data_IF_653116049594
#
_entry.id   IF_653116049594
#
_cell.length_a   1.000
_cell.length_b   1.000
_cell.length_c   1.000
_cell.angle_alpha   90.00
_cell.angle_beta   90.00
_cell.angle_gamma   90.00
#
_symmetry.space_group_name_H-M   'P 1'
#
loop_
_entity.id
_entity.type
_entity.pdbx_description
1 polymer ?
#
# COMPACT_ATOMS: atom_id res chain seq x y z
N UNK A 1 42.16 13.12 -42.39
CA UNK A 1 41.78 14.39 -41.15
C UNK A 1 39.95 14.33 -41.24
N UNK A 2 39.52 13.61 -41.17
CA UNK A 2 37.67 13.43 -41.20
C UNK A 2 37.18 12.11 -39.87
N UNK A 3 38.29 11.65 -39.25
CA UNK A 3 37.68 9.81 -38.58
C UNK A 3 37.71 10.50 -36.95
N UNK A 4 38.34 11.73 -36.56
CA UNK A 4 38.57 12.35 -34.91
C UNK A 4 37.55 12.97 -34.64
N UNK A 5 36.49 13.65 -34.84
CA UNK A 5 35.85 14.79 -34.68
C UNK A 5 34.69 14.19 -34.31
N UNK A 6 34.02 12.78 -35.06
CA UNK A 6 32.97 12.36 -34.39
C UNK A 6 32.51 11.75 -32.76
N UNK A 7 34.21 11.58 -32.11
CA UNK A 7 33.92 11.12 -31.00
C UNK A 7 33.78 11.49 -30.01
N UNK A 8 34.57 13.47 -30.42
CA UNK A 8 33.95 14.37 -29.35
C UNK A 8 33.04 14.82 -29.56
N UNK A 9 31.86 15.09 -30.21
CA UNK A 9 31.11 15.42 -30.36
C UNK A 9 29.85 14.45 -29.65
N UNK A 10 30.00 13.47 -29.68
CA UNK A 10 29.67 12.14 -28.55
C UNK A 10 29.41 12.62 -26.89
N UNK A 11 30.61 12.55 -27.52
CA UNK A 11 31.55 12.81 -25.54
C UNK A 11 30.94 14.12 -24.72
N UNK A 12 31.06 14.83 -25.64
CA UNK A 12 30.63 16.34 -25.24
C UNK A 12 28.81 16.24 -25.11
N UNK A 13 28.26 15.67 -25.63
CA UNK A 13 26.52 15.62 -25.69
C UNK A 13 26.62 14.68 -24.65
N UNK A 14 26.95 13.42 -23.89
CA UNK A 14 26.79 13.09 -23.13
C UNK A 14 27.30 13.29 -21.53
N UNK A 15 28.47 14.42 -21.90
CA UNK A 15 28.66 15.31 -20.60
C UNK A 15 27.62 16.38 -20.37
N UNK A 16 27.25 17.01 -21.42
CA UNK A 16 25.81 17.87 -21.74
C UNK A 16 25.22 17.34 -21.31
N UNK A 17 24.66 16.23 -21.50
CA UNK A 17 23.63 15.55 -20.92
C UNK A 17 23.52 15.45 -19.92
N UNK A 18 24.45 14.69 -19.05
CA UNK A 18 25.04 14.36 -17.60
C UNK A 18 25.15 15.88 -16.69
N UNK A 19 25.43 16.58 -17.12
CA UNK A 19 25.50 17.96 -16.44
C UNK A 19 24.32 18.55 -16.42
N UNK A 20 23.67 18.64 -17.64
CA UNK A 20 22.56 19.12 -17.01
C UNK A 20 21.57 18.43 -16.89
N UNK A 21 21.37 16.97 -16.54
CA UNK A 21 20.93 16.46 -15.47
C UNK A 21 20.82 16.89 -13.85
N UNK A 22 22.32 16.98 -13.75
CA UNK A 22 22.76 17.51 -12.54
C UNK A 22 22.55 18.98 -12.19
N UNK A 23 22.40 19.93 -12.88
CA UNK A 23 21.87 20.99 -12.62
C UNK A 23 20.14 21.48 -13.03
N UNK A 24 19.10 20.34 -13.32
CA UNK A 24 17.98 20.28 -13.74
C UNK A 24 17.48 20.52 -12.58
N UNK A 25 17.26 19.64 -11.56
CA UNK A 25 17.04 19.57 -10.41
C UNK A 25 16.73 20.84 -9.64
N UNK A 26 17.81 21.74 -9.53
CA UNK A 26 18.34 23.03 -8.28
C UNK A 26 16.95 23.96 -9.09
N UNK A 27 16.33 23.89 -10.11
CA UNK A 27 15.90 25.04 -10.55
C UNK A 27 14.71 24.69 -10.69
N UNK A 28 13.42 23.31 -10.53
CA UNK A 28 12.57 23.04 -10.60
C UNK A 28 11.42 23.51 -9.09
N UNK A 29 10.26 23.92 -8.96
CA UNK A 29 9.63 24.45 -8.06
C UNK A 29 9.67 23.40 -7.41
N UNK A 30 9.17 23.52 -5.60
CA UNK A 30 8.62 22.82 -5.21
C UNK A 30 7.05 21.72 -5.42
N UNK A 31 6.69 22.78 -5.63
CA UNK A 31 5.19 22.11 -6.22
C UNK A 31 5.32 21.27 -7.29
N UNK A 32 5.82 21.16 -8.73
CA UNK A 32 5.85 20.63 -9.28
C UNK A 32 7.01 19.55 -9.41
N UNK A 33 7.93 19.24 -8.33
CA UNK A 33 8.22 17.99 -7.76
C UNK A 33 7.30 16.74 -6.95
N UNK A 34 6.98 18.00 -5.99
CA UNK A 34 5.64 17.06 -5.11
C UNK A 34 4.57 16.48 -6.37
N UNK A 35 4.29 17.11 -7.30
CA UNK A 35 3.27 17.07 -7.78
C UNK A 35 3.47 15.72 -8.90
N UNK A 36 5.33 15.59 -9.80
CA UNK A 36 5.55 14.58 -10.18
C UNK A 36 5.75 13.78 -9.28
N UNK A 37 5.92 13.51 -8.51
CA UNK A 37 5.87 12.47 -7.16
C UNK A 37 4.59 12.25 -7.24
N UNK A 38 3.91 12.39 -6.70
CA UNK A 38 2.16 12.40 -6.49
C UNK A 38 1.89 11.47 -8.12
N UNK A 39 1.87 11.41 -8.93
CA UNK A 39 1.70 11.72 -10.18
C UNK A 39 2.02 10.05 -10.62
N UNK A 40 3.15 9.91 -10.19
CA UNK A 40 4.04 8.68 -10.22
C UNK A 40 3.39 7.58 -9.02
N UNK A 41 3.20 8.00 -8.50
CA UNK A 41 2.55 7.20 -7.54
C UNK A 41 1.22 6.89 -7.94
N UNK A 42 0.25 7.17 -8.63
CA UNK A 42 -0.92 7.12 -9.15
C UNK A 42 -0.62 5.49 -10.42
N UNK A 43 -1.81 4.92 -10.62
CA UNK A 43 -2.41 3.66 -10.93
C UNK A 43 -2.78 4.03 -12.56
N UNK A 44 -3.41 5.68 -12.50
CA UNK A 44 -4.10 5.97 -14.00
C UNK A 44 -3.81 7.25 -13.49
N UNK A 45 -3.31 8.31 -15.17
CA UNK A 45 -3.28 9.15 -14.68
C UNK A 45 -3.84 10.35 -15.25
N UNK A 46 -5.07 9.80 -15.88
CA UNK A 46 -6.81 10.17 -16.91
C UNK A 46 -6.73 11.57 -16.21
N UNK A 47 -7.08 12.54 -17.19
CA UNK A 47 -7.29 14.14 -16.55
C UNK A 47 -8.82 13.42 -15.54
N UNK A 48 -9.48 12.97 -15.53
CA UNK A 48 -10.84 12.22 -14.90
C UNK A 48 -10.66 12.35 -12.72
N UNK A 49 -9.43 11.51 -12.70
CA UNK A 49 -8.56 11.34 -11.61
C UNK A 49 -8.03 12.15 -11.45
N UNK A 50 -6.79 12.67 -11.69
CA UNK A 50 -6.15 14.20 -11.80
C UNK A 50 -7.12 14.98 -10.81
N UNK A 51 -8.35 15.11 -11.79
CA UNK A 51 -9.61 16.20 -11.08
C UNK A 51 -10.18 15.79 -9.89
N UNK A 52 -10.60 14.22 -9.51
CA UNK A 52 -10.96 13.76 -8.50
C UNK A 52 -9.63 14.10 -7.37
N UNK A 53 -8.48 13.86 -7.38
CA UNK A 53 -7.85 13.96 -6.78
C UNK A 53 -7.58 15.81 -6.52
N UNK A 54 -7.42 16.36 -6.71
CA UNK A 54 -7.38 17.94 -7.12
C UNK A 54 -8.70 18.50 -5.70
N UNK A 55 -10.03 17.98 -6.40
CA UNK A 55 -10.84 18.20 -5.49
C UNK A 55 -11.21 17.63 -4.17
N UNK A 56 -10.38 16.69 -3.87
CA UNK A 56 -9.86 15.93 -2.54
C UNK A 56 -8.97 17.21 -1.96
N UNK A 57 -8.08 17.45 -2.40
CA UNK A 57 -7.51 18.58 -2.02
C UNK A 57 -7.47 19.79 -1.74
N UNK A 58 -8.62 20.75 -1.97
CA UNK A 58 -9.61 21.04 -2.18
C UNK A 58 -10.74 21.20 -1.27
N UNK A 59 -11.25 20.18 -0.73
CA UNK A 59 -12.09 19.87 -0.04
C UNK A 59 -11.20 19.71 1.73
N UNK A 60 -10.76 18.79 1.59
CA UNK A 60 -9.64 18.98 2.78
C UNK A 60 -9.33 20.40 3.40
N UNK A 61 -8.99 21.52 2.38
CA UNK A 61 -8.66 22.87 2.55
C UNK A 61 -9.76 23.64 3.15
N UNK A 62 -10.77 23.26 2.64
CA UNK A 62 -12.51 23.97 3.18
C UNK A 62 -12.70 23.39 4.80
N UNK A 63 -11.94 21.92 5.31
CA UNK A 63 -12.12 21.21 6.42
C UNK A 63 -13.55 20.36 6.18
N UNK A 64 -13.60 19.81 5.37
CA UNK A 64 -14.64 18.76 5.14
C UNK A 64 -14.47 17.49 5.39
N UNK A 65 -15.02 17.15 6.18
CA UNK A 65 -14.93 15.77 6.37
C UNK A 65 -15.52 14.61 6.16
N UNK A 66 -14.57 13.66 5.83
CA UNK A 66 -14.54 12.12 4.61
C UNK A 66 -15.52 11.57 5.77
N UNK A 67 -16.59 10.68 5.44
CA UNK A 67 -17.26 9.56 5.75
C UNK A 67 -16.81 8.31 6.01
N UNK A 68 -17.07 6.89 6.81
CA UNK A 68 -16.50 6.19 6.68
C UNK A 68 -16.15 5.13 5.45
N UNK A 69 -17.24 5.37 5.11
CA UNK A 69 -16.84 4.52 3.68
C UNK A 69 -16.40 5.31 2.48
N UNK A 70 -16.34 6.16 2.39
CA UNK A 70 -15.35 7.14 1.93
C UNK A 70 -13.68 6.70 1.78
N UNK A 71 -13.02 6.69 3.63
CA UNK A 71 -12.35 6.32 4.25
C UNK A 71 -11.79 4.91 3.42
N UNK A 72 -12.69 3.90 3.42
CA UNK A 72 -12.34 2.59 2.79
C UNK A 72 -12.42 2.22 1.65
N UNK A 73 -12.52 3.54 0.69
CA UNK A 73 -12.39 3.48 -0.90
C UNK A 73 -11.72 2.75 -1.62
N UNK A 74 -10.28 3.28 -0.53
CA UNK A 74 -9.18 2.05 -1.39
C UNK A 74 -9.11 0.63 -1.16
N UNK A 75 -9.55 0.09 0.05
CA UNK A 75 -9.57 -1.51 0.47
C UNK A 75 -11.05 -2.40 -0.56
N UNK A 76 -12.12 -1.30 -0.54
CA UNK A 76 -12.97 -1.67 -1.52
C UNK A 76 -12.41 -1.87 -3.31
N UNK A 77 -11.86 -0.53 -3.59
CA UNK A 77 -11.29 -0.36 -5.03
C UNK A 77 -10.29 -1.90 -4.91
N UNK A 78 -9.50 -2.30 -4.70
CA UNK A 78 -8.87 -3.57 -4.16
C UNK A 78 -8.89 -4.57 -4.65
N UNK A 79 -10.35 -4.67 -3.73
CA UNK A 79 -11.25 -5.52 -3.57
C UNK A 79 -12.00 -5.96 -4.99
N UNK A 80 -12.42 -5.17 -5.53
CA UNK A 80 -13.27 -4.92 -6.83
C UNK A 80 -12.14 -5.22 -8.14
N UNK A 81 -11.48 -4.52 -8.02
CA UNK A 81 -10.29 -4.58 -9.10
C UNK A 81 -9.87 -5.94 -9.16
N UNK A 82 -9.23 -6.86 -8.43
CA UNK A 82 -9.21 -8.53 -8.02
C UNK A 82 -10.34 -8.94 -8.72
N UNK A 83 -11.44 -8.92 -8.07
CA UNK A 83 -12.99 -9.85 -8.96
C UNK A 83 -13.25 -9.31 -10.12
N UNK A 84 -13.35 -8.06 -10.62
CA UNK A 84 -13.25 -7.98 -12.19
C UNK A 84 -11.86 -8.26 -12.94
N UNK A 85 -10.70 -8.56 -12.37
CA UNK A 85 -9.66 -9.28 -13.29
C UNK A 85 -10.25 -10.71 -13.07
N UNK A 86 -10.19 -11.49 -12.02
CA UNK A 86 -10.54 -12.60 -12.46
C UNK A 86 -11.89 -12.85 -12.98
N UNK A 87 -13.03 -12.18 -13.06
CA UNK A 87 -13.70 -12.44 -14.06
C UNK A 87 -13.14 -12.16 -16.06
N UNK A 88 -12.57 -11.22 -16.06
CA UNK A 88 -11.96 -11.24 -17.06
C UNK A 88 -11.29 -12.21 -17.76
N UNK A 89 -10.04 -12.54 -16.41
CA UNK A 89 -9.35 -13.89 -16.95
C UNK A 89 -10.09 -15.22 -17.10
N UNK A 90 -11.06 -15.34 -16.42
CA UNK A 90 -12.07 -16.53 -16.47
C UNK A 90 -12.54 -16.58 -18.31
N UNK A 91 -13.54 -15.24 -18.74
CA UNK A 91 -14.05 -15.37 -19.47
C UNK A 91 -12.80 -15.64 -20.78
N UNK A 92 -11.75 -14.74 -20.41
CA UNK A 92 -10.62 -15.57 -21.75
C UNK A 92 -10.02 -16.56 -21.52
N UNK A 93 -10.27 -17.63 -20.43
CA UNK A 93 -9.88 -18.75 -20.52
C UNK A 93 -11.12 -19.48 -21.19
N UNK A 94 -11.92 -19.36 -20.99
CA UNK A 94 -12.91 -19.92 -21.57
C UNK A 94 -13.32 -19.66 -22.74
N UNK A 95 -13.31 -18.73 -23.59
CA UNK A 95 -13.01 -18.40 -24.77
C UNK A 95 -11.47 -19.01 -25.61
N UNK A 96 -10.69 -19.36 -24.79
CA UNK A 96 -9.50 -19.49 -25.14
C UNK A 96 -9.63 -21.50 -25.39
N UNK A 97 -9.83 -22.07 -24.51
CA UNK A 97 -10.34 -23.18 -24.34
C UNK A 97 -11.15 -23.74 -25.87
N UNK A 98 -12.73 -22.77 -25.99
CA UNK A 98 -13.54 -22.61 -27.02
C UNK A 98 -12.89 -22.98 -28.12
N UNK A 99 -11.80 -22.11 -28.14
CA UNK A 99 -10.81 -22.06 -29.81
C UNK A 99 -10.31 -22.90 -30.01
N UNK A 100 -9.22 -23.63 -28.95
CA UNK A 100 -8.83 -24.58 -29.01
C UNK A 100 -9.20 -26.01 -29.54
N UNK A 101 -10.22 -26.12 -28.99
CA UNK A 101 -11.32 -27.68 -29.42
C UNK A 101 -11.44 -27.33 -30.83
N UNK A 102 -12.17 -26.06 -31.76
CA UNK A 102 -11.80 -26.15 -32.59
C UNK A 102 -11.05 -27.00 -33.33
N UNK A 103 -9.99 -26.71 -32.74
CA UNK A 103 -8.29 -27.44 -33.74
C UNK A 103 -8.31 -29.01 -33.31
N UNK A 104 -7.89 -29.92 -35.37
CA UNK A 104 -8.30 -31.11 -34.93
C UNK A 104 -6.69 -31.74 -34.63
N UNK A 105 -5.67 -31.20 -34.48
CA UNK A 105 -4.14 -31.54 -33.39
C UNK A 105 -4.53 -31.80 -32.20
N UNK A 106 -5.90 -30.78 -31.51
CA UNK A 106 -5.87 -30.94 -30.33
C UNK A 106 -6.87 -32.00 -29.66
N UNK A 107 -6.26 -32.40 -28.85
CA UNK A 107 -7.14 -34.08 -27.93
C UNK A 107 -7.64 -33.29 -26.71
N UNK A 108 -8.82 -33.56 -26.51
CA UNK A 108 -9.69 -33.18 -25.53
C UNK A 108 -9.68 -33.75 -24.50
N UNK A 109 -9.13 -33.79 -23.30
CA UNK A 109 -9.47 -34.90 -21.99
C UNK A 109 -10.28 -34.59 -21.30
N UNK A 110 -10.86 -32.97 -20.68
CA UNK A 110 -11.77 -32.73 -20.47
C UNK A 110 -12.70 -31.64 -21.26
N UNK A 111 -14.07 -31.57 -21.76
CA UNK A 111 -14.58 -30.67 -22.69
C UNK A 111 -14.47 -29.36 -22.13
N UNK A 112 -13.57 -28.30 -22.46
CA UNK A 112 -13.54 -27.18 -22.43
C UNK A 112 -12.71 -27.38 -20.88
N UNK A 113 -11.52 -27.80 -20.42
CA UNK A 113 -11.14 -27.52 -19.58
C UNK A 113 -9.65 -28.53 -19.25
N UNK A 114 -9.21 -29.21 -20.13
CA UNK A 114 -8.41 -30.17 -20.10
C UNK A 114 -8.58 -30.20 -21.38
N UNK A 115 -7.14 -29.93 -22.05
CA UNK A 115 -6.80 -30.77 -23.37
C UNK A 115 -4.96 -30.74 -23.23
N UNK A 116 -4.71 -30.95 -24.76
CA UNK A 116 -3.18 -30.78 -25.40
C UNK A 116 -2.87 -31.13 -26.44
N UNK A 117 -1.89 -30.58 -26.75
CA UNK A 117 -1.32 -30.93 -28.42
C UNK A 117 0.22 -31.83 -28.12
N UNK A 118 0.25 -32.90 -28.91
CA UNK A 118 1.21 -33.49 -29.43
C UNK A 118 2.24 -32.92 -29.79
N UNK A 119 3.84 -32.86 -29.21
CA UNK A 119 4.86 -32.40 -30.16
C UNK A 119 5.55 -33.52 -30.52
N UNK A 120 5.92 -34.22 -29.56
CA UNK A 120 6.84 -35.57 -30.35
C UNK A 120 6.05 -36.58 -29.14
N UNK A 121 6.04 -37.92 -29.99
CA UNK A 121 5.74 -39.12 -29.85
C UNK A 121 7.05 -39.99 -29.14
N UNK A 122 6.70 -40.32 -27.66
CA UNK A 122 7.40 -41.08 -26.85
C UNK A 122 6.91 -42.54 -27.34
N UNK A 123 8.40 -43.45 -26.64
CA UNK A 123 8.11 -45.11 -27.19
C UNK A 123 8.28 -45.31 -26.23
N UNK A 124 9.15 -44.77 -24.96
CA UNK A 124 9.17 -45.85 -23.44
C UNK A 124 8.25 -45.99 -22.85
N UNK A 125 8.18 -46.10 -21.15
CA UNK A 125 7.10 -46.56 -20.43
C UNK A 125 6.30 -45.55 -20.40
N UNK A 126 4.64 -46.41 -20.60
CA UNK A 126 3.52 -45.43 -20.03
C UNK A 126 3.12 -45.46 -19.20
N UNK A 127 3.00 -43.62 -18.75
CA UNK A 127 2.47 -43.11 -17.50
C UNK A 127 0.81 -43.26 -17.34
N UNK A 128 0.90 -44.26 -16.60
CA UNK A 128 -0.67 -44.86 -15.97
C UNK A 128 -0.82 -43.34 -14.76
N UNK A 129 -2.17 -43.60 -14.03
CA UNK A 129 -2.79 -43.50 -13.01
C UNK A 129 -1.95 -43.68 -11.90
N UNK A 130 -1.42 -45.23 -11.53
CA UNK A 130 -0.92 -46.18 -10.53
C UNK A 130 0.58 -45.45 -10.53
N UNK A 131 1.07 -44.38 -11.39
CA UNK A 131 2.52 -43.73 -11.17
C UNK A 131 2.03 -42.10 -10.33
N UNK A 132 1.98 -42.24 -9.09
CA UNK A 132 2.41 -41.02 -8.49
C UNK A 132 4.19 -40.23 -8.54
N UNK A 133 4.77 -40.67 -9.30
CA UNK A 133 6.27 -40.20 -9.34
C UNK A 133 6.77 -39.97 -11.11
N UNK A 134 7.34 -38.74 -11.56
CA UNK A 134 7.79 -39.02 -12.92
C UNK A 134 9.15 -37.95 -12.66
N UNK A 135 9.82 -38.20 -13.42
CA UNK A 135 10.84 -36.80 -14.17
C UNK A 135 10.60 -36.42 -15.32
N UNK A 136 10.70 -34.81 -15.12
CA UNK A 136 10.31 -34.17 -16.50
C UNK A 136 11.60 -32.90 -16.71
N UNK A 137 11.31 -32.63 -17.67
CA UNK A 137 11.65 -31.05 -18.21
C UNK A 137 9.83 -30.33 -18.68
N UNK A 138 10.18 -29.64 -18.21
CA UNK A 138 8.96 -28.78 -18.27
C UNK A 138 8.65 -27.69 -18.04
N UNK A 139 7.95 -26.34 -19.76
CA UNK A 139 8.12 -25.23 -18.67
C UNK A 139 6.70 -24.74 -18.77
N UNK A 140 6.38 -23.70 -18.47
CA UNK A 140 4.80 -23.39 -17.78
C UNK A 140 4.84 -21.40 -17.72
N UNK A 141 3.33 -21.56 -18.95
CA UNK A 141 3.33 -19.77 -18.69
C UNK A 141 1.91 -19.57 -18.73
N UNK A 142 1.91 -18.62 -18.35
CA UNK A 142 0.58 -18.19 -18.15
C UNK A 142 -0.29 -17.79 -19.65
N UNK A 143 -1.80 -17.76 -19.90
CA UNK A 143 -2.27 -17.13 -20.94
C UNK A 143 -1.81 -15.92 -21.12
N UNK A 144 -1.61 -15.42 -22.63
CA UNK A 144 -0.89 -14.26 -22.60
C UNK A 144 0.49 -14.04 -22.73
N UNK A 145 1.10 -14.67 -21.15
CA UNK A 145 2.44 -14.46 -21.22
C UNK A 145 3.89 -15.31 -22.48
N UNK A 146 4.30 -14.18 -23.09
CA UNK A 146 5.37 -14.66 -23.96
C UNK A 146 6.83 -15.26 -23.41
N UNK A 147 7.07 -14.92 -22.32
CA UNK A 147 7.89 -16.00 -21.53
C UNK A 147 6.99 -16.54 -20.32
N UNK A 148 7.64 -17.47 -20.09
CA UNK A 148 7.57 -19.08 -19.30
C UNK A 148 7.59 -18.59 -17.77
N UNK A 149 6.45 -18.32 -16.76
CA UNK A 149 6.65 -18.32 -15.24
C UNK A 149 7.34 -19.01 -14.66
N UNK A 150 7.86 -20.26 -15.30
CA UNK A 150 8.92 -21.32 -14.53
C UNK A 150 9.06 -22.24 -15.69
N UNK A 151 10.21 -22.81 -15.92
CA UNK A 151 11.51 -23.44 -16.92
C UNK A 151 12.29 -24.58 -16.08
N UNK A 152 11.81 -26.08 -15.88
CA UNK A 152 12.95 -26.84 -15.06
C UNK A 152 13.32 -27.82 -15.59
N UNK A 153 14.76 -28.20 -15.81
CA UNK A 153 14.81 -30.04 -16.45
C UNK A 153 15.52 -30.79 -15.29
N UNK A 154 14.99 -32.01 -15.65
CA UNK A 154 15.23 -33.41 -15.04
C UNK A 154 14.90 -33.30 -13.57
N UNK A 155 13.46 -32.50 -13.39
CA UNK A 155 12.77 -32.27 -12.00
C UNK A 155 11.76 -33.48 -11.70
N UNK A 156 12.34 -33.77 -10.94
CA UNK A 156 11.27 -35.16 -9.86
C UNK A 156 9.67 -34.73 -9.78
N UNK A 157 8.56 -34.80 -10.15
CA UNK A 157 7.64 -34.55 -9.49
C UNK A 157 6.65 -35.76 -9.12
N UNK A 158 5.64 -35.51 -7.79
CA UNK A 158 4.88 -35.94 -7.65
C UNK A 158 3.83 -35.55 -8.02
N UNK A 159 2.73 -36.51 -8.79
CA UNK A 159 2.38 -36.22 -9.08
C UNK A 159 0.72 -36.06 -8.45
N UNK A 160 0.69 -36.55 -7.27
CA UNK A 160 -0.17 -36.66 -6.07
C UNK A 160 -0.48 -34.70 -5.48
N UNK A 161 1.10 -34.18 -6.01
CA UNK A 161 1.17 -32.52 -5.18
C UNK A 161 1.24 -31.65 -5.46
N UNK A 162 0.74 -32.04 -7.02
CA UNK A 162 1.20 -30.59 -8.22
C UNK A 162 -0.97 -30.66 -8.69
N UNK A 163 -0.68 -29.79 -8.96
CA UNK A 163 -1.79 -28.92 -9.85
C UNK A 163 -3.07 -29.74 -10.71
N UNK A 164 -3.77 -30.34 -10.58
CA UNK A 164 -5.06 -31.71 -11.24
C UNK A 164 -4.85 -31.24 -12.77
N UNK A 165 -4.67 -30.49 -13.27
CA UNK A 165 -4.36 -30.32 -14.45
C UNK A 165 -3.52 -30.71 -15.31
N UNK A 166 -2.23 -30.69 -14.66
CA UNK A 166 -1.06 -30.97 -15.14
C UNK A 166 -1.04 -32.36 -14.52
N UNK A 167 -1.01 -32.70 -13.38
CA UNK A 167 -1.06 -34.26 -13.06
C UNK A 167 -2.25 -35.05 -14.33
N UNK A 168 -3.33 -34.64 -14.67
CA UNK A 168 -4.32 -35.41 -15.65
C UNK A 168 -3.80 -34.87 -17.04
N UNK A 169 -3.26 -33.72 -16.86
CA UNK A 169 -2.75 -33.63 -18.84
C UNK A 169 -1.59 -34.50 -19.21
N UNK A 170 -0.71 -35.15 -18.16
CA UNK A 170 0.37 -36.08 -18.41
C UNK A 170 0.10 -37.47 -18.49
N UNK A 171 -0.94 -37.89 -18.06
CA UNK A 171 -1.88 -39.36 -18.17
C UNK A 171 -1.44 -39.46 -19.90
N UNK A 172 -1.62 -41.02 -19.72
CA UNK A 172 -1.27 -41.30 -20.94
C UNK A 172 -0.09 -40.86 -21.86
N UNK A 173 0.79 -40.01 -21.75
CA UNK A 173 2.11 -39.96 -21.85
C UNK A 173 2.97 -41.20 -21.82
N UNK A 174 4.03 -41.19 -22.78
CA UNK A 174 5.05 -42.39 -22.77
C UNK A 174 6.88 -41.51 -22.80
N UNK A 175 7.09 -42.22 -21.81
CA UNK A 175 8.28 -41.52 -21.85
C UNK A 175 9.82 -41.47 -23.14
N UNK A 176 10.15 -40.08 -23.24
CA UNK A 176 10.66 -40.06 -24.37
C UNK A 176 9.62 -38.72 -24.89
N UNK A 177 8.13 -38.35 -24.43
CA UNK A 177 7.58 -37.83 -25.42
C UNK A 177 7.07 -36.11 -24.84
N UNK A 178 6.75 -35.47 -26.04
CA UNK A 178 6.89 -34.03 -25.93
C UNK A 178 4.78 -33.49 -25.96
N UNK A 179 4.46 -32.77 -24.89
CA UNK A 179 3.41 -32.22 -25.31
C UNK A 179 2.99 -31.27 -24.89
N UNK A 180 2.29 -30.28 -25.35
CA UNK A 180 1.96 -29.02 -24.77
C UNK A 180 0.23 -29.81 -24.47
N UNK A 181 0.23 -28.87 -22.73
CA UNK A 181 -0.91 -29.26 -21.92
C UNK A 181 -1.83 -27.77 -21.97
N UNK A 182 -2.66 -27.92 -21.88
CA UNK A 182 -3.31 -26.04 -21.68
C UNK A 182 -4.48 -26.57 -20.38
N UNK A 183 -4.83 -25.70 -19.76
CA UNK A 183 -5.13 -26.01 -18.35
C UNK A 183 -6.14 -24.82 -17.87
N UNK A 184 -7.60 -25.33 -17.72
CA UNK A 184 -8.46 -24.88 -17.27
C UNK A 184 -8.19 -23.83 -15.90
N UNK A 185 -8.21 -22.86 -15.02
CA UNK A 185 -8.26 -22.11 -14.13
C UNK A 185 -9.31 -23.12 -13.03
N UNK A 186 -9.84 -23.62 -13.28
CA UNK A 186 -10.54 -24.67 -12.71
C UNK A 186 -9.53 -25.63 -11.91
N UNK A 187 -9.05 -26.29 -12.90
CA UNK A 187 -7.79 -27.41 -12.96
C UNK A 187 -6.41 -26.77 -12.11
N UNK A 188 -6.02 -25.65 -12.27
CA UNK A 188 -4.86 -25.07 -11.73
C UNK A 188 -5.33 -24.43 -10.37
N UNK A 189 -5.02 -23.07 -10.04
CA UNK A 189 -4.75 -22.42 -8.89
C UNK A 189 -6.33 -21.30 -8.47
N UNK A 190 -7.30 -21.28 -9.25
CA UNK A 190 -8.53 -20.78 -9.30
C UNK A 190 -8.02 -18.85 -8.50
N UNK A 191 -7.96 -18.86 -7.15
CA UNK A 191 -8.16 -18.07 -6.49
C UNK A 191 -6.70 -17.66 -5.64
N UNK A 192 -5.93 -17.75 -6.33
CA UNK A 192 -4.33 -17.47 -5.47
C UNK A 192 -4.49 -16.00 -5.46
N UNK A 193 -3.43 -15.60 -4.85
CA UNK A 193 -3.07 -14.72 -4.31
C UNK A 193 -2.54 -13.57 -5.22
N UNK A 194 -2.47 -13.79 -6.36
CA UNK A 194 -1.38 -13.38 -7.53
C UNK A 194 -2.24 -13.41 -8.44
N UNK A 195 -2.73 -13.94 -9.60
CA UNK A 195 -3.55 -13.92 -10.56
C UNK A 195 -4.65 -14.71 -10.71
N UNK A 196 -5.84 -14.13 -10.32
CA UNK A 196 -6.81 -14.98 -10.55
C UNK A 196 -7.39 -15.96 -11.65
N UNK A 197 -7.93 -16.49 -11.86
CA UNK A 197 -8.54 -17.38 -12.82
C UNK A 197 -7.58 -16.92 -13.78
N UNK A 198 -6.39 -17.30 -13.60
CA UNK A 198 -4.89 -17.62 -15.07
C UNK A 198 -5.29 -18.87 -15.30
N UNK A 199 -5.79 -19.14 -16.99
CA UNK A 199 -5.24 -20.68 -17.59
C UNK A 199 -3.77 -20.81 -17.61
N UNK A 200 -3.42 -22.01 -17.45
CA UNK A 200 -2.11 -22.40 -18.36
C UNK A 200 -1.86 -23.10 -19.44
N UNK A 201 -0.44 -22.94 -20.32
CA UNK A 201 0.01 -23.78 -20.84
C UNK A 201 1.06 -24.51 -20.26
N UNK A 202 1.21 -25.66 -20.47
CA UNK A 202 2.73 -26.27 -19.83
C UNK A 202 3.15 -27.40 -20.86
N UNK A 203 4.41 -27.10 -21.86
CA UNK A 203 4.99 -28.14 -22.30
C UNK A 203 5.81 -28.84 -21.64
N UNK A 204 5.52 -30.02 -21.74
CA UNK A 204 6.08 -31.26 -20.44
C UNK A 204 6.83 -32.53 -21.77
N UNK A 205 8.15 -32.35 -21.30
CA UNK A 205 8.84 -33.74 -21.88
C UNK A 205 8.88 -34.82 -21.11
N UNK A 206 8.31 -36.06 -20.92
CA UNK A 206 8.43 -37.00 -19.64
C UNK A 206 9.68 -37.68 -19.94
N UNK A 207 10.59 -37.53 -19.24
CA UNK A 207 11.74 -38.57 -18.92
C UNK A 207 11.63 -39.72 -18.61
N UNK A 208 11.46 -40.06 -17.57
CA UNK A 208 10.86 -41.44 -16.46
C UNK A 208 10.08 -41.52 -15.96
N UNK A 209 9.33 -42.38 -15.81
CA UNK A 209 8.17 -43.11 -14.99
C UNK A 209 9.01 -43.82 -13.81
N UNK A 210 8.40 -43.66 -12.58
CA UNK A 210 8.86 -44.42 -11.48
C UNK A 210 7.73 -45.18 -11.20
N UNK A 211 7.93 -46.50 -10.82
CA UNK A 211 6.93 -47.69 -10.24
C UNK A 211 6.43 -46.72 -9.08
N UNK A 212 5.03 -46.58 -8.42
CA UNK A 212 4.49 -46.24 -7.12
C UNK A 212 3.28 -47.42 -6.56
N UNK A 213 2.63 -46.67 -6.20
CA UNK A 213 1.80 -48.11 -5.08
C UNK A 213 0.45 -46.65 -4.77
N UNK A 214 0.90 -45.23 -5.53
CA UNK A 214 0.48 -44.21 -4.79
C UNK A 214 -0.36 -43.55 -6.05
N UNK A 215 -1.85 -43.87 -6.14
CA UNK A 215 -3.23 -43.53 -7.17
C UNK A 215 -3.11 -41.33 -7.08
N UNK A 216 -3.06 -41.10 -8.25
CA UNK A 216 -3.32 -39.48 -8.42
C UNK A 216 -4.13 -39.12 -8.59
N UNK A 217 -4.84 -38.64 -7.23
CA UNK A 217 -6.52 -38.16 -7.54
C UNK A 217 -7.62 -38.37 -8.23
N UNK A 218 -8.45 -38.40 -8.16
CA UNK A 218 -9.44 -37.68 -9.53
C UNK A 218 -9.99 -36.19 -9.10
N UNK A 219 -10.25 -35.81 -10.15
CA UNK A 219 -10.75 -34.72 -10.51
C UNK A 219 -11.94 -34.80 -9.64
N UNK A 220 -12.27 -33.82 -8.37
CA UNK A 220 -13.38 -33.58 -7.79
C UNK A 220 -13.88 -32.40 -8.75
N UNK A 221 -15.37 -32.03 -9.00
CA UNK A 221 -16.34 -31.06 -9.13
C UNK A 221 -15.35 -29.95 -8.20
N UNK A 222 -14.91 -28.95 -8.51
CA UNK A 222 -15.04 -28.27 -7.44
C UNK A 222 -15.92 -27.34 -7.52
N UNK A 223 -16.53 -26.79 -5.92
CA UNK A 223 -18.16 -25.65 -5.87
C UNK A 223 -17.52 -24.35 -6.80
N UNK A 224 -18.38 -24.38 -7.72
CA UNK A 224 -18.16 -23.08 -8.46
C UNK A 224 -19.26 -21.88 -7.55
N UNK A 225 -18.49 -21.37 -6.88
CA UNK A 225 -19.24 -19.75 -6.23
C UNK A 225 -18.93 -18.78 -7.83
N UNK A 226 -20.07 -18.43 -7.67
CA UNK A 226 -20.52 -17.29 -8.46
C UNK A 226 -20.16 -15.93 -7.90
N UNK A 227 -19.27 -15.14 -8.20
CA UNK A 227 -18.59 -13.82 -8.08
C UNK A 227 -19.78 -12.62 -8.13
N UNK A 228 -20.38 -11.87 -7.49
CA UNK A 228 -21.11 -10.83 -8.38
C UNK A 228 -20.39 -10.13 -9.61
N UNK A 229 -20.92 -10.14 -10.75
CA UNK A 229 -20.60 -9.10 -11.63
C UNK A 229 -20.03 -7.69 -11.63
N UNK A 230 -18.71 -7.52 -11.78
CA UNK A 230 -18.18 -6.18 -11.79
C UNK A 230 -17.90 -5.68 -12.54
N UNK A 231 -18.42 -4.45 -12.60
CA UNK A 231 -18.49 -3.31 -14.38
C UNK A 231 -17.42 -2.46 -14.22
N UNK A 232 -16.57 -2.49 -15.37
CA UNK A 232 -15.24 -1.79 -15.76
C UNK A 232 -15.89 0.19 -15.09
N UNK A 233 -17.12 0.74 -15.31
CA UNK A 233 -18.03 1.42 -14.79
C UNK A 233 -17.98 1.86 -13.47
N UNK A 234 -18.26 0.65 -12.59
CA UNK A 234 -17.81 0.73 -10.79
C UNK A 234 -16.64 0.48 -10.73
N UNK A 235 -15.81 0.16 -11.23
CA UNK A 235 -13.91 0.07 -10.94
C UNK A 235 -13.98 1.68 -10.97
N UNK A 236 -14.32 2.52 -12.11
CA UNK A 236 -14.19 4.04 -12.52
C UNK A 236 -14.12 4.78 -11.61
N UNK A 237 -15.51 4.38 -11.22
CA UNK A 237 -16.01 5.24 -10.14
C UNK A 237 -15.13 4.90 -8.39
N UNK A 238 -15.34 3.73 -8.06
CA UNK A 238 -14.41 3.42 -7.07
C UNK A 238 -13.10 3.93 -6.96
N UNK A 239 -12.47 4.01 -8.13
CA UNK A 239 -10.82 4.48 -8.48
C UNK A 239 -11.26 6.03 -8.37
N UNK A 240 -11.78 6.57 -9.14
CA UNK A 240 -11.75 8.00 -8.88
C UNK A 240 -12.19 8.56 -7.23
N UNK A 241 -13.45 7.95 -6.56
CA UNK A 241 -13.21 7.82 -5.31
C UNK A 241 -12.13 7.86 -4.33
N UNK A 242 -11.13 6.59 -5.10
CA UNK A 242 -9.82 6.68 -3.99
C UNK A 242 -9.44 7.91 -4.29
N UNK A 243 -8.72 8.10 -5.31
CA UNK A 243 -7.77 9.76 -6.13
C UNK A 243 -8.67 10.80 -5.23
N UNK A 244 -9.92 10.70 -5.06
CA UNK A 244 -10.31 12.20 -4.24
C UNK A 244 -10.28 11.66 -3.03
N UNK A 245 -10.09 11.03 -2.10
CA UNK A 245 -9.80 10.44 -0.49
C UNK A 245 -8.07 10.29 -0.44
N UNK A 246 -7.35 10.32 -1.53
CA UNK A 246 -5.37 10.23 -1.45
C UNK A 246 -5.47 11.82 -1.54
N UNK A 247 -5.95 12.63 -2.70
CA UNK A 247 -5.97 13.52 -2.38
C UNK A 247 -6.05 14.57 -1.46
N UNK A 248 -7.11 14.11 -0.72
CA UNK A 248 -7.65 14.99 0.87
C UNK A 248 -6.39 14.62 1.78
N UNK A 249 -5.89 13.45 1.97
CA UNK A 249 -5.25 12.91 2.58
C UNK A 249 -4.19 13.65 2.52
N UNK A 250 -3.22 13.69 1.31
CA UNK A 250 -1.91 14.32 1.13
C UNK A 250 -2.30 16.03 1.48
N UNK A 251 -3.49 16.47 1.31
CA UNK A 251 -3.27 18.18 1.99
C UNK A 251 -3.57 18.40 2.87
N UNK A 252 -3.45 17.10 4.13
CA UNK A 252 -3.55 17.24 5.73
C UNK A 252 -1.95 17.26 5.80
N UNK A 253 -1.08 16.88 5.16
CA UNK A 253 0.54 16.88 5.42
C UNK A 253 0.75 18.36 4.15
N UNK A 254 0.65 18.40 3.09
CA UNK A 254 1.10 19.26 2.16
C UNK A 254 0.82 20.94 2.55
N UNK A 255 -0.29 20.85 3.60
CA UNK A 255 -0.45 22.48 3.43
C UNK A 255 1.08 23.40 4.14
N UNK A 256 1.42 22.53 5.18
CA UNK A 256 2.12 23.01 6.23
C UNK A 256 3.42 23.40 5.18
N UNK A 257 3.31 23.41 3.63
CA UNK A 257 4.77 23.38 2.78
C UNK A 257 4.35 25.26 2.51
N UNK A 258 3.72 25.84 3.03
CA UNK A 258 3.17 26.85 2.41
C UNK A 258 4.17 27.97 2.74
N UNK A 259 5.15 27.83 3.26
CA UNK A 259 6.94 28.66 2.50
C UNK A 259 7.70 27.88 1.44
N UNK A 260 7.00 27.20 0.38
CA UNK A 260 7.84 26.35 -0.20
C UNK A 260 6.51 26.41 -1.70
N UNK A 261 5.48 26.29 -1.38
CA UNK A 261 4.46 26.28 -2.72
C UNK A 261 3.62 26.71 -1.74
N UNK A 262 1.94 27.21 -2.62
CA UNK A 262 0.66 27.31 -2.83
C UNK A 262 0.46 26.13 -2.83
N UNK A 263 -1.25 26.46 -2.71
CA UNK A 263 -1.97 25.77 -3.48
C UNK A 263 -2.36 25.50 -4.45
N UNK A 264 -2.43 26.41 -4.98
CA UNK A 264 -2.86 26.90 -6.31
C UNK A 264 -1.33 26.40 -6.96
N UNK A 265 -0.31 26.50 -6.49
CA UNK A 265 0.71 26.53 -7.35
C UNK A 265 0.97 24.52 -7.55
N UNK A 266 0.58 23.55 -6.72
CA UNK A 266 0.45 22.13 -6.87
C UNK A 266 -0.79 22.27 -7.51
N UNK A 267 -1.49 22.50 -7.23
CA UNK A 267 -2.79 22.39 -8.55
C UNK A 267 -2.67 22.56 -9.94
N UNK A 268 -1.76 23.49 -10.16
CA UNK A 268 -1.01 23.67 -11.36
C UNK A 268 -0.58 22.86 -12.03
N UNK A 269 0.58 22.71 -11.03
CA UNK A 269 1.73 21.32 -10.90
C UNK A 269 0.87 19.52 -11.86
N UNK A 270 -0.55 19.66 -10.82
CA UNK A 270 -0.66 18.47 -11.10
C UNK A 270 -1.06 18.06 -12.29
N UNK A 271 -1.80 19.45 -13.00
CA UNK A 271 -2.49 19.87 -14.58
C UNK A 271 -1.11 19.46 -15.71
N UNK A 272 -0.39 19.87 -15.38
CA UNK A 272 1.70 19.58 -15.97
C UNK A 272 1.56 18.44 -16.47
N UNK A 273 1.91 17.76 -17.70
CA UNK A 273 2.92 16.74 -18.23
C UNK A 273 3.91 16.19 -17.13
N UNK A 274 3.85 14.87 -16.46
CA UNK A 274 5.11 14.76 -16.07
C UNK A 274 6.24 15.01 -16.47
N UNK A 275 7.26 14.90 -15.45
CA UNK A 275 8.59 15.59 -15.58
C UNK A 275 9.69 14.41 -16.58
N UNK A 276 10.43 14.81 -17.15
CA UNK A 276 10.76 13.92 -18.13
C UNK A 276 12.53 13.61 -17.36
N UNK A 277 12.56 14.15 -16.28
CA UNK A 277 13.82 13.31 -15.48
C UNK A 277 13.33 12.70 -14.61
N UNK A 278 14.36 11.28 -14.50
CA UNK A 278 14.41 10.00 -13.58
C UNK A 278 13.64 10.42 -12.36
N UNK A 279 12.94 10.04 -11.51
CA UNK A 279 12.59 10.08 -10.16
C UNK A 279 13.78 10.06 -9.10
N UNK A 280 15.03 8.59 -9.19
CA UNK A 280 16.12 8.66 -8.95
C UNK A 280 16.98 10.08 -8.62
N UNK A 281 16.99 10.95 -9.21
CA UNK A 281 17.53 12.48 -9.93
C UNK A 281 17.26 13.45 -9.17
N UNK A 282 16.00 13.74 -8.47
CA UNK A 282 15.57 14.30 -7.48
C UNK A 282 14.61 14.09 -6.43
N UNK A 283 15.00 12.53 -6.00
CA UNK A 283 14.48 12.00 -4.73
C UNK A 283 15.02 12.91 -3.80
N UNK A 284 16.07 13.09 -4.14
CA UNK A 284 16.63 14.00 -2.48
C UNK A 284 15.97 15.32 -2.16
N UNK A 285 16.02 15.99 -3.21
CA UNK A 285 15.20 17.28 -3.42
C UNK A 285 13.47 17.10 -2.69
N UNK A 286 12.80 16.24 -3.13
CA UNK A 286 11.42 15.79 -2.27
C UNK A 286 12.26 15.36 -1.09
N UNK A 287 13.00 14.70 -0.62
CA UNK A 287 12.87 14.22 0.96
C UNK A 287 13.36 15.73 1.55
N UNK A 288 13.89 16.32 0.59
CA UNK A 288 14.04 18.19 1.57
C UNK A 288 13.13 18.88 1.28
N UNK A 289 12.32 18.75 0.61
CA UNK A 289 10.75 19.12 0.86
C UNK A 289 9.92 18.46 1.67
N UNK A 290 9.85 17.45 2.41
CA UNK A 290 9.31 16.68 2.73
C UNK A 290 9.79 17.14 4.70
N UNK A 291 10.88 17.35 4.57
CA UNK A 291 11.73 17.20 5.81
C UNK A 291 11.36 18.76 6.79
N UNK A 292 11.40 20.04 5.12
CA UNK A 292 11.03 21.22 5.60
C UNK A 292 9.24 21.34 5.98
N UNK A 293 8.97 20.54 5.45
CA UNK A 293 6.75 20.85 5.71
C UNK A 293 7.16 20.28 7.24
N UNK A 294 7.40 18.87 7.57
CA UNK A 294 7.49 18.80 8.49
C UNK A 294 8.02 19.69 10.15
N UNK A 295 9.59 20.04 9.40
CA UNK A 295 9.77 20.92 10.70
C UNK A 295 8.93 22.44 10.32
N UNK A 296 8.53 22.85 9.57
CA UNK A 296 7.63 23.55 9.58
C UNK A 296 6.38 23.23 10.17
N UNK A 297 6.08 22.39 10.43
CA UNK A 297 4.55 22.15 11.12
C UNK A 297 4.94 22.09 12.96
N UNK A 298 6.46 21.66 13.18
CA UNK A 298 6.37 21.37 14.25
C UNK A 298 6.66 23.05 14.69
N UNK A 299 7.60 24.03 14.11
CA UNK A 299 7.84 25.53 14.54
C UNK A 299 6.40 26.05 14.56
N UNK A 300 5.56 26.26 13.92
CA UNK A 300 4.13 26.46 13.52
C UNK A 300 2.99 25.94 14.82
N UNK A 301 3.54 24.87 15.33
CA UNK A 301 2.70 24.07 16.13
C UNK A 301 3.23 25.11 17.75
N UNK A 302 4.41 24.84 17.93
CA UNK A 302 5.09 25.46 18.91
C UNK A 302 5.09 26.77 19.14
N UNK A 303 5.00 27.72 18.02
CA UNK A 303 4.49 29.35 18.00
C UNK A 303 2.88 29.12 18.72
N UNK A 304 2.32 28.40 17.80
CA UNK A 304 0.89 28.78 18.45
C UNK A 304 0.68 28.04 20.05
N UNK A 305 1.45 27.15 20.17
CA UNK A 305 1.36 26.92 21.89
C UNK A 305 1.80 27.86 22.82
N UNK A 306 2.96 28.54 22.30
CA UNK A 306 3.71 29.57 23.29
C UNK A 306 2.20 30.98 23.44
N UNK A 307 1.64 31.34 21.77
CA UNK A 307 0.09 31.95 22.36
C UNK A 307 -0.38 31.87 23.19
N UNK A 308 -0.78 30.50 22.59
CA UNK A 308 -1.95 29.49 23.86
C UNK A 308 -1.67 30.01 25.33
N UNK A 309 -0.55 29.91 25.43
CA UNK A 309 0.33 29.97 27.25
C UNK A 309 0.50 30.68 27.53
N UNK A 310 0.66 32.09 26.71
CA UNK A 310 0.69 33.72 27.33
C UNK A 310 -0.70 33.55 27.66
N UNK A 311 -1.76 33.60 27.07
CA UNK A 311 -3.24 33.68 27.51
C UNK A 311 -4.21 33.02 29.06
N UNK A 312 -3.07 31.64 29.54
CA UNK A 312 -3.51 30.93 30.52
C UNK A 312 -3.65 31.60 31.67
N UNK A 313 -2.34 32.77 32.19
CA UNK A 313 -2.26 33.21 33.39
C UNK A 313 -3.31 34.44 33.94
N UNK A 314 -3.97 34.87 32.71
CA UNK A 314 -4.97 36.19 32.66
C UNK A 314 -6.50 35.01 33.50
N UNK A 315 -6.32 33.52 33.37
CA UNK A 315 -7.54 33.30 34.06
C UNK A 315 -7.53 32.92 35.54
N UNK A 316 -8.03 33.41 35.96
CA UNK A 316 -8.46 33.05 37.53
C UNK A 316 -8.58 32.08 38.28
N UNK A 317 -8.99 30.95 37.24
CA UNK A 317 -8.98 29.24 37.27
C UNK A 317 -7.71 28.91 37.16
N UNK A 318 -6.92 29.30 36.59
CA UNK A 318 -5.59 28.58 35.96
C UNK A 318 -4.80 28.33 37.12
N UNK A 319 -4.27 27.62 37.61
CA UNK A 319 -2.96 27.74 38.62
C UNK A 319 -1.75 27.49 37.43
N UNK A 320 -0.34 28.21 37.39
CA UNK A 320 0.66 28.44 37.11
C UNK A 320 1.15 27.42 38.02
N UNK A 321 2.26 25.95 36.97
CA UNK A 321 2.75 24.80 37.75
C UNK A 321 4.14 25.23 37.21
N UNK A 322 4.67 25.28 35.94
CA UNK A 322 5.85 25.73 35.76
C UNK A 322 5.31 27.26 34.65
N UNK A 323 5.97 27.98 34.89
CA UNK A 323 5.89 29.19 34.06
C UNK A 323 5.78 29.10 32.35
N UNK A 324 5.16 29.45 31.74
CA UNK A 324 4.75 29.17 30.01
C UNK A 324 4.83 27.43 29.89
N UNK A 325 4.93 26.32 30.66
CA UNK A 325 4.64 25.55 29.53
C UNK A 325 3.70 24.50 30.70
N UNK A 326 3.66 24.86 31.67
CA UNK A 326 2.47 23.95 32.42
C UNK A 326 1.71 24.76 33.55
N UNK A 327 0.44 24.47 33.11
CA UNK A 327 -0.58 24.70 33.81
C UNK A 327 -1.89 24.08 34.41
N UNK A 328 -2.72 24.07 35.35
CA UNK A 328 -3.73 23.32 35.91
C UNK A 328 -5.20 23.56 36.39
N UNK A 329 -6.31 23.51 35.64
CA UNK A 329 -7.12 24.02 36.22
C UNK A 329 -7.76 22.45 37.02
N UNK A 330 -8.25 23.38 38.24
CA UNK A 330 -8.80 22.38 39.29
C UNK A 330 -9.15 22.74 40.74
N UNK A 331 -10.22 22.60 40.69
CA UNK A 331 -11.43 23.10 42.65
C UNK A 331 -10.12 23.58 44.02
N UNK A 332 -9.17 22.28 43.92
CA UNK A 332 -8.22 22.48 44.76
C UNK A 332 -6.52 22.31 43.72
N UNK A 333 -5.63 22.26 44.45
CA UNK A 333 -4.48 22.02 44.14
C UNK A 333 -3.50 22.21 45.27
N UNK A 334 -2.93 20.97 45.56
CA UNK A 334 -1.78 20.70 46.92
C UNK A 334 -1.03 22.01 46.62
N UNK A 335 0.04 22.60 47.63
CA UNK A 335 0.59 23.47 47.42
C UNK A 335 2.26 22.93 47.36
N UNK A 336 2.32 21.76 48.03
CA UNK A 336 3.55 21.06 47.70
C UNK A 336 3.25 19.91 47.10
N UNK A 337 4.17 19.00 46.21
CA UNK A 337 3.85 17.94 45.62
C UNK A 337 3.39 16.74 46.27
N UNK A 338 3.19 15.71 46.20
CA UNK A 338 3.14 14.79 47.19
C UNK A 338 4.37 13.18 46.33
N UNK A 339 5.14 13.12 47.41
CA UNK A 339 6.02 12.05 46.88
C UNK A 339 5.31 10.91 46.64
N UNK A 340 4.90 10.53 45.60
CA UNK A 340 4.05 9.08 45.28
C UNK A 340 4.90 8.94 43.49
N UNK A 341 5.17 7.61 43.03
CA UNK A 341 5.85 7.14 42.00
C UNK A 341 4.34 6.37 41.04
N UNK A 342 3.49 6.01 41.78
CA UNK A 342 2.32 5.63 41.03
C UNK A 342 0.71 6.69 41.11
N UNK A 343 0.38 6.88 39.71
CA UNK A 343 -1.22 7.55 40.11
C UNK A 343 -2.36 6.30 39.26
N UNK A 344 -2.70 5.90 39.90
CA UNK A 344 -4.28 5.69 39.20
C UNK A 344 -4.96 6.83 38.85
N UNK A 345 -5.19 7.17 37.52
CA UNK A 345 -5.95 8.06 36.80
C UNK A 345 -7.13 7.82 36.11
N UNK A 346 -7.96 8.03 35.53
CA UNK A 346 -9.13 8.10 34.60
C UNK A 346 -8.38 9.02 33.43
N UNK A 347 -7.95 9.40 32.40
CA UNK A 347 -7.50 10.32 31.84
C UNK A 347 -8.02 10.44 30.29
N UNK A 348 -8.59 11.80 29.76
CA UNK A 348 -9.13 12.00 28.27
C UNK A 348 -7.99 13.05 27.83
N UNK A 349 -7.17 12.58 27.10
CA UNK A 349 -6.43 13.46 25.71
C UNK A 349 -7.13 13.82 24.21
N UNK A 350 -6.68 15.81 24.95
CA UNK A 350 -7.28 16.54 23.30
C UNK A 350 -6.29 17.32 22.65
N UNK A 351 -6.44 17.74 22.16
CA UNK A 351 -5.82 19.38 21.33
C UNK A 351 -6.47 20.74 22.03
N UNK A 352 -5.76 21.67 21.35
CA UNK A 352 -6.47 23.29 22.12
C UNK A 352 -7.63 23.47 21.35
N UNK A 353 -8.43 22.53 20.36
CA UNK A 353 -9.22 22.99 19.91
C UNK A 353 -10.72 21.45 20.75
N UNK A 354 -10.22 21.45 21.72
CA UNK A 354 -10.88 20.04 22.18
C UNK A 354 -11.42 18.60 21.28
N UNK A 355 -10.59 18.82 20.93
CA UNK A 355 -10.48 17.62 19.52
C UNK A 355 -10.01 16.59 20.20
N UNK A 356 -10.84 15.01 20.54
CA UNK A 356 -10.19 14.03 21.50
C UNK A 356 -8.83 13.07 20.31
N UNK A 357 -7.56 13.43 21.13
CA UNK A 357 -6.65 12.87 20.63
C UNK A 357 -5.98 11.52 21.03
N UNK A 358 -6.75 11.06 22.86
CA UNK A 358 -6.64 10.00 22.79
C UNK A 358 -8.31 9.77 23.75
N UNK A 359 -8.75 9.14 23.49
CA UNK A 359 -10.08 8.19 24.39
C UNK A 359 -9.79 8.07 25.50
N UNK A 360 -10.83 8.49 26.53
CA UNK A 360 -11.15 8.17 27.87
C UNK A 360 -10.14 6.31 28.13
N UNK A 361 -9.00 6.51 28.89
CA UNK A 361 -8.76 4.96 29.56
C UNK A 361 -8.30 5.55 31.05
N UNK A 362 -8.81 4.28 31.78
CA UNK A 362 -8.38 4.63 32.94
C UNK A 362 -7.13 3.56 33.38
N UNK A 363 -6.02 4.02 33.52
CA UNK A 363 -4.33 3.78 33.77
C UNK A 363 -3.78 3.82 35.01
N UNK A 364 -3.00 3.08 35.15
CA UNK A 364 -2.18 3.59 36.58
C UNK A 364 -0.57 4.07 35.46
N UNK A 365 -0.50 5.32 35.73
CA UNK A 365 0.65 6.36 35.41
C UNK A 365 2.16 5.96 35.94
N UNK A 366 2.84 5.51 35.66
CA UNK A 366 4.19 5.74 36.39
C UNK A 366 5.00 6.92 36.04
N UNK A 367 5.58 7.47 37.19
CA UNK A 367 5.78 9.01 36.69
C UNK A 367 7.27 9.22 35.91
N UNK A 368 8.03 8.21 36.02
CA UNK A 368 9.26 8.13 35.63
C UNK A 368 9.49 7.51 33.88
N UNK A 369 7.73 6.95 33.35
CA UNK A 369 7.91 6.55 32.14
C UNK A 369 6.72 7.92 31.85
N UNK A 370 6.18 8.47 32.25
CA UNK A 370 5.25 9.60 31.50
C UNK A 370 5.79 10.69 31.04
N UNK A 371 5.38 11.00 30.56
CA UNK A 371 5.90 12.65 29.66
C UNK A 371 6.01 13.52 30.62
N UNK A 372 6.66 14.61 30.36
CA UNK A 372 7.00 15.20 31.73
C UNK A 372 6.08 16.66 31.99
N UNK A 373 4.95 16.87 31.41
CA UNK A 373 3.89 17.34 31.89
C UNK A 373 3.20 17.19 32.95
N UNK A 374 2.77 15.37 32.77
CA UNK A 374 2.14 14.40 33.70
C UNK A 374 3.16 14.50 34.88
N UNK A 375 4.50 14.24 34.42
CA UNK A 375 5.13 13.86 35.82
C UNK A 375 5.13 15.26 36.53
N UNK A 376 5.04 16.11 36.20
CA UNK A 376 5.22 17.56 37.13
C UNK A 376 4.20 17.66 37.77
N UNK A 377 2.51 17.36 36.77
CA UNK A 377 1.17 18.02 37.05
C UNK A 377 0.83 17.21 38.18
N UNK A 378 0.34 15.90 37.53
CA UNK A 378 0.48 14.97 38.52
C UNK A 378 0.58 14.92 40.32
N UNK A 379 1.71 15.39 40.76
CA UNK A 379 1.95 15.27 41.83
C UNK A 379 1.13 16.23 43.07
N UNK A 380 0.41 17.78 42.31
CA UNK A 380 -0.63 18.41 42.96
C UNK A 380 -1.64 18.48 42.94
N UNK A 381 -2.32 17.18 42.43
CA UNK A 381 -3.35 16.59 42.59
C UNK A 381 -4.20 16.12 43.85
N UNK A 382 -5.42 16.48 44.07
CA UNK A 382 -6.18 15.48 44.97
C UNK A 382 -6.93 14.16 44.49
N UNK A 383 -6.63 13.19 45.05
CA UNK A 383 -7.46 12.00 44.19
C UNK A 383 -9.30 12.50 44.73
N UNK A 384 -9.80 11.98 44.08
CA UNK A 384 -11.88 11.71 43.28
C UNK A 384 -11.69 12.94 43.18
N UNK A 385 -10.75 14.44 42.01
CA UNK A 385 -11.15 15.50 41.80
C UNK A 385 -10.89 15.13 40.45
N UNK A 386 -11.34 16.33 39.68
CA UNK A 386 -11.11 16.50 38.15
C UNK A 386 -10.35 17.46 37.94
N UNK A 387 -9.57 17.48 37.29
CA UNK A 387 -8.31 18.74 36.96
C UNK A 387 -8.49 18.89 35.33
N UNK A 388 -8.08 19.59 35.01
CA UNK A 388 -7.64 19.62 33.42
C UNK A 388 -5.87 20.34 33.49
N UNK A 389 -4.85 19.77 33.03
CA UNK A 389 -3.67 19.58 32.45
C UNK A 389 -3.53 20.67 31.32
N UNK A 390 -3.00 21.71 31.34
CA UNK A 390 -2.18 22.00 29.69
C UNK A 390 -0.98 22.24 29.55
N UNK A 391 -0.84 21.36 28.52
CA UNK A 391 0.84 20.82 28.48
C UNK A 391 1.60 21.22 27.19
N UNK A 392 2.39 21.76 27.48
CA UNK A 392 2.91 22.54 26.19
C UNK A 392 3.94 21.45 25.61
N UNK A 393 3.97 21.53 24.21
CA UNK A 393 4.84 20.41 23.18
C UNK A 393 6.17 20.43 24.14
N UNK A 394 6.65 21.18 24.54
CA UNK A 394 8.06 20.81 25.01
C UNK A 394 7.85 19.98 25.98
N UNK A 395 6.99 19.86 26.76
CA UNK A 395 6.87 18.75 28.11
C UNK A 395 5.94 17.58 27.59
N UNK A 396 5.69 17.54 26.78
CA UNK A 396 4.99 16.27 26.29
C UNK A 396 5.42 15.33 25.47
N UNK A 397 5.03 15.00 23.99
CA UNK A 397 5.61 13.99 23.18
C UNK A 397 6.75 14.66 22.36
N UNK A 398 7.85 15.12 22.70
CA UNK A 398 8.72 15.61 21.68
C UNK A 398 9.21 14.36 20.32
N UNK A 399 9.47 15.48 19.19
CA UNK A 399 10.31 14.23 18.13
C UNK A 399 8.83 13.13 17.31
N UNK A 400 7.12 12.62 17.92
CA UNK A 400 7.20 11.56 18.09
C UNK A 400 5.97 11.91 16.91
N UNK A 401 6.31 11.12 16.13
CA UNK A 401 5.39 10.54 15.06
C UNK A 401 3.72 10.11 15.12
N UNK A 402 3.10 11.31 15.14
CA UNK A 402 1.23 10.80 15.15
C UNK A 402 1.07 12.20 15.97
N UNK A 403 -0.78 11.68 16.22
CA UNK A 403 -1.71 12.83 16.69
C UNK A 403 -1.29 13.42 17.96
N UNK A 404 -0.35 13.18 19.19
CA UNK A 404 0.11 13.31 20.29
C UNK A 404 1.82 13.93 20.35
N UNK A 405 2.21 13.97 18.96
CA UNK A 405 3.92 13.98 18.72
C UNK A 405 3.96 15.86 18.38
N UNK A 406 4.68 16.72 19.25
CA UNK A 406 4.74 18.33 18.93
C UNK A 406 3.53 19.14 19.12
N UNK A 407 2.46 18.46 19.56
CA UNK A 407 1.25 19.02 20.00
C UNK A 407 0.26 19.48 21.56
N UNK A 408 0.25 20.32 21.52
CA UNK A 408 -0.25 21.02 22.72
C UNK A 408 -1.62 20.12 23.15
N UNK A 409 -1.11 19.47 24.18
CA UNK A 409 -2.23 18.57 24.63
C UNK A 409 -2.77 19.13 26.24
N UNK A 410 -4.22 18.86 25.87
CA UNK A 410 -5.45 19.55 27.19
C UNK A 410 -5.71 18.33 28.00
N UNK A 411 -5.41 17.92 29.43
CA UNK A 411 -5.67 16.50 29.45
C UNK A 411 -6.50 16.42 30.62
N UNK A 412 -7.56 16.30 30.61
CA UNK A 412 -8.67 16.04 31.38
C UNK A 412 -8.26 14.95 32.68
N UNK A 413 -8.05 14.60 33.80
CA UNK A 413 -7.89 13.98 34.66
C UNK A 413 -8.63 14.05 35.91
N UNK A 414 -8.84 12.59 36.45
CA UNK A 414 -9.42 12.34 37.61
C UNK A 414 -8.56 10.92 38.61
N UNK A 415 -7.82 11.84 39.44
CA UNK A 415 -6.88 10.83 40.10
C UNK A 415 -8.08 9.94 41.03
N UNK A 416 -7.88 8.50 41.18
CA UNK A 416 -8.63 7.60 41.84
C UNK A 416 -7.83 7.83 43.72
#
# INVERSE_FOLDING_TARGET
>A
MHFRMKWLTGLLFLLVSSFNSLLAADNIPAAHLIADQIKQGLENQEDKYISALISGIEDQEKGIILSQDELGAYSLYVEKQRTFLAQKNLREAESWMAHLQSNEDVNSIIPLKLAYTLVKKGNGALLTRECGRVSVNYTIKKLRDHFPETAEKEKELDLTEIIPGLAHGMLSMHEGEIRTIYIHPELAYRTNNFDPNIALEATVELLQVFPTSVEIPSLREIPHFESPEVTQDELDRLQQTNHYVLGWKLWDHLRWGYKLFTKEDLISSLKKEPLQIAHSEYREEINKIHWKIYHQRIEDAYTTADIYFSHLPCQSDIKCLIPGYLYCKAQRLRETPVNKTFFRARTIVKDRESKILRKEQLETIKLDEAITGLKEGLPYLFPQESATLFIHPKLAYQNVDGPLGDTLLVIDIEVD
#
